data_IF_463855388525
#
_entry.id   IF_463855388525
#
_cell.length_a   1.000
_cell.length_b   1.000
_cell.length_c   1.000
_cell.angle_alpha   90.00
_cell.angle_beta   90.00
_cell.angle_gamma   90.00
#
_symmetry.space_group_name_H-M   'P 1'
#
loop_
_entity.id
_entity.type
_entity.pdbx_description
1 polymer ?
#
# COMPACT_ATOMS: atom_id res chain seq x y z
N UNK A 1 -5.46 41.52 -7.98
CA UNK A 1 -6.21 40.43 -7.54
C UNK A 1 -5.80 39.22 -7.21
N UNK A 2 -5.25 39.16 -5.59
CA UNK A 2 -4.46 38.39 -5.14
C UNK A 2 -5.01 36.75 -5.18
N UNK A 3 -6.13 36.79 -5.40
CA UNK A 3 -7.47 35.85 -5.02
C UNK A 3 -6.78 34.02 -5.54
N UNK A 4 -6.16 34.30 -6.87
CA UNK A 4 -5.70 33.32 -8.09
C UNK A 4 -4.65 32.08 -6.79
N UNK A 5 -3.54 32.86 -6.41
CA UNK A 5 -2.23 32.69 -5.79
C UNK A 5 -2.76 31.66 -4.49
N UNK A 6 -3.47 31.88 -3.56
CA UNK A 6 -4.03 31.13 -2.52
C UNK A 6 -4.66 29.71 -2.87
N UNK A 7 -5.83 30.04 -3.73
CA UNK A 7 -6.43 29.09 -4.19
C UNK A 7 -5.37 28.07 -4.64
N UNK A 8 -4.29 28.23 -5.75
CA UNK A 8 -3.22 27.49 -6.81
C UNK A 8 -2.13 26.77 -5.45
N UNK A 9 -2.26 27.20 -4.16
CA UNK A 9 -0.96 26.85 -3.40
C UNK A 9 -2.32 25.70 -2.37
N UNK A 10 -3.06 26.08 -2.77
CA UNK A 10 -4.01 24.80 -1.83
C UNK A 10 -4.48 23.58 -2.61
N UNK A 11 -4.75 23.51 -3.98
CA UNK A 11 -4.97 22.75 -4.64
C UNK A 11 -3.53 21.85 -5.12
N UNK A 12 -2.32 22.77 -4.66
CA UNK A 12 -1.11 22.08 -4.74
C UNK A 12 -0.72 21.70 -3.69
N UNK A 13 -1.53 21.15 -2.41
CA UNK A 13 -0.53 21.01 -1.49
C UNK A 13 -0.50 19.43 -0.96
N UNK A 14 0.40 19.23 -0.48
CA UNK A 14 0.98 17.57 -0.47
C UNK A 14 0.10 17.34 0.66
N UNK A 15 -0.21 16.10 0.71
CA UNK A 15 -1.07 15.23 1.77
C UNK A 15 -0.34 14.44 2.21
N UNK A 16 0.82 13.72 0.94
CA UNK A 16 1.21 12.16 1.36
C UNK A 16 2.62 12.08 0.47
N UNK A 17 3.19 10.94 1.07
CA UNK A 17 4.90 10.94 0.48
C UNK A 17 4.90 9.59 0.46
N UNK A 18 4.99 8.43 -0.35
CA UNK A 18 5.77 7.54 -0.89
C UNK A 18 7.12 7.09 -1.49
N UNK A 19 7.62 6.15 -1.22
CA UNK A 19 8.66 5.88 -1.86
C UNK A 19 9.00 4.18 -2.63
N UNK A 20 9.74 4.18 -3.68
CA UNK A 20 10.01 2.63 -4.04
C UNK A 20 11.45 2.85 -3.12
N UNK A 21 11.63 1.97 -2.52
CA UNK A 21 13.35 1.53 -2.26
C UNK A 21 13.58 0.09 -2.04
N UNK A 22 14.96 -0.39 -2.25
CA UNK A 22 15.66 -1.42 -2.64
C UNK A 22 14.94 -2.23 -3.82
N UNK A 23 15.50 -1.48 -4.76
CA UNK A 23 14.97 -1.94 -5.97
C UNK A 23 16.34 -2.61 -6.77
N UNK A 24 15.90 -4.07 -6.88
CA UNK A 24 16.91 -4.77 -7.57
C UNK A 24 16.55 -5.62 -8.76
N UNK A 25 16.82 -5.04 -9.47
CA UNK A 25 16.20 -5.41 -11.35
C UNK A 25 16.94 -6.41 -11.82
N UNK A 26 17.79 -7.19 -11.21
CA UNK A 26 18.54 -8.31 -11.41
C UNK A 26 17.71 -9.93 -11.18
N UNK A 27 16.95 -9.39 -9.78
CA UNK A 27 15.92 -10.32 -9.33
C UNK A 27 14.49 -9.91 -9.58
N UNK A 28 14.55 -8.84 -9.81
CA UNK A 28 13.03 -8.67 -10.36
C UNK A 28 12.53 -8.05 -9.03
N UNK A 29 12.86 -7.42 -8.34
CA UNK A 29 12.40 -7.11 -6.40
C UNK A 29 12.49 -5.56 -6.55
N UNK A 30 11.03 -4.87 -5.66
CA UNK A 30 11.22 -3.73 -5.32
C UNK A 30 10.07 -4.03 -4.41
N UNK A 31 10.62 -2.61 -3.08
CA UNK A 31 9.71 -2.39 -2.33
C UNK A 31 8.81 -1.04 -2.13
N UNK A 32 7.86 -0.84 -1.48
CA UNK A 32 7.38 0.03 -1.43
C UNK A 32 7.41 0.71 0.47
N UNK A 33 7.86 1.52 0.28
CA UNK A 33 7.88 2.06 1.90
C UNK A 33 7.83 3.77 2.21
N UNK A 34 8.14 4.46 3.34
CA UNK A 34 8.68 5.51 3.72
C UNK A 34 7.17 6.39 3.62
N UNK A 35 6.12 5.46 3.80
CA UNK A 35 4.78 5.53 3.56
C UNK A 35 4.37 6.88 4.61
N UNK A 36 4.46 8.19 4.70
CA UNK A 36 3.66 9.20 5.21
C UNK A 36 2.57 9.79 4.64
N UNK A 37 1.30 9.81 5.33
CA UNK A 37 0.15 10.54 4.64
C UNK A 37 -0.83 11.10 6.02
N UNK A 38 -0.65 12.19 5.10
CA UNK A 38 -1.82 13.43 6.46
C UNK A 38 -2.75 12.79 6.99
N UNK A 39 -3.16 13.31 8.07
CA UNK A 39 -4.33 13.30 8.63
C UNK A 39 -5.44 13.34 7.59
N UNK A 40 -5.17 14.31 6.60
CA UNK A 40 -6.58 14.13 5.65
C UNK A 40 -6.48 13.10 4.45
N UNK A 41 -5.39 12.72 3.99
CA UNK A 41 -5.25 11.67 3.45
C UNK A 41 -5.27 10.54 3.56
N UNK A 42 -5.10 10.10 4.83
CA UNK A 42 -5.48 8.60 5.95
C UNK A 42 -6.50 8.19 6.03
N UNK A 43 -6.76 7.13 5.29
CA UNK A 43 -7.77 6.02 5.15
C UNK A 43 -8.87 6.69 4.17
N UNK A 44 -8.63 7.27 2.99
CA UNK A 44 -9.56 7.69 2.13
C UNK A 44 -9.50 6.99 0.84
N UNK A 45 -10.02 6.72 -0.27
CA UNK A 45 -10.12 6.25 -1.35
C UNK A 45 -8.86 6.58 -1.75
N UNK A 46 -8.32 7.92 -2.21
CA UNK A 46 -7.66 8.12 -2.70
C UNK A 46 -6.07 8.05 -2.14
N UNK A 47 -6.26 7.51 -1.19
CA UNK A 47 -4.60 6.85 -0.46
C UNK A 47 -4.25 5.48 -1.17
N UNK A 48 -5.62 4.91 -1.12
CA UNK A 48 -5.80 3.23 -1.96
C UNK A 48 -5.52 3.38 -3.17
N UNK A 49 -6.16 4.40 -3.62
CA UNK A 49 -5.53 4.59 -5.14
C UNK A 49 -4.31 4.71 -5.71
N UNK A 50 -3.86 5.73 -4.62
CA UNK A 50 -2.40 6.20 -4.82
C UNK A 50 -1.46 4.76 -4.61
N UNK A 51 -1.79 3.77 -3.47
CA UNK A 51 -1.31 2.55 -3.35
C UNK A 51 -0.86 1.94 -4.62
N UNK A 52 -2.73 1.18 -5.29
CA UNK A 52 -2.75 0.91 -6.23
C UNK A 52 -1.79 1.26 -7.52
N UNK A 53 -1.82 2.67 -7.77
CA UNK A 53 -1.12 2.72 -8.98
C UNK A 53 0.28 2.51 -8.86
N UNK A 54 1.51 2.72 -7.68
CA UNK A 54 2.44 2.09 -7.35
C UNK A 54 2.69 0.80 -7.70
N UNK A 55 1.77 0.25 -7.23
CA UNK A 55 1.88 -1.38 -7.26
C UNK A 55 1.80 -1.53 -8.97
N UNK A 56 0.89 -1.01 -9.32
CA UNK A 56 0.04 -1.17 -10.74
C UNK A 56 1.83 -1.28 -11.46
N UNK A 57 2.18 0.55 -11.31
CA UNK A 57 3.71 0.64 -11.83
C UNK A 57 4.77 -0.15 -11.89
N UNK A 58 4.75 -0.92 -10.33
CA UNK A 58 5.99 -1.98 -10.32
C UNK A 58 5.61 -3.03 -11.09
N UNK A 59 4.77 -3.64 -10.93
CA UNK A 59 4.25 -4.98 -12.35
C UNK A 59 4.32 -4.65 -13.52
N UNK A 60 3.97 -3.91 -14.28
CA UNK A 60 3.87 -3.43 -15.83
C UNK A 60 5.49 -2.58 -15.77
N UNK A 61 6.14 -2.42 -14.79
CA UNK A 61 7.24 -1.88 -15.02
C UNK A 61 8.45 -3.71 -15.40
N UNK A 62 7.73 -4.53 -15.48
CA UNK A 62 8.55 -6.17 -15.01
C UNK A 62 8.79 -6.66 -13.91
N UNK A 63 8.78 -5.82 -12.73
CA UNK A 63 8.99 -6.01 -11.39
C UNK A 63 7.93 -7.34 -11.08
N UNK A 64 8.68 -8.75 -10.80
CA UNK A 64 8.52 -10.04 -9.99
C UNK A 64 7.54 -10.01 -9.08
N UNK A 65 8.25 -9.18 -8.18
CA UNK A 65 7.89 -9.07 -6.66
C UNK A 65 7.58 -7.90 -5.75
N UNK A 66 6.55 -7.34 -5.05
CA UNK A 66 6.10 -6.07 -4.78
C UNK A 66 6.27 -6.39 -2.80
N UNK A 67 7.70 -5.46 -2.64
CA UNK A 67 7.35 -5.77 -1.27
C UNK A 67 7.13 -4.71 0.16
N UNK A 68 6.59 -4.95 0.75
CA UNK A 68 6.14 -4.57 2.19
C UNK A 68 6.46 -4.92 3.39
N UNK A 69 7.38 -3.97 3.94
CA UNK A 69 7.72 -4.37 5.32
C UNK A 69 7.53 -3.41 6.58
N UNK A 70 7.21 -4.06 7.71
CA UNK A 70 7.31 -2.83 9.25
C UNK A 70 8.00 -3.91 10.25
N UNK A 71 7.94 -2.87 11.34
CA UNK A 71 7.98 -3.54 12.25
C UNK A 71 6.91 -4.36 12.81
N UNK A 72 7.60 -5.65 13.36
CA UNK A 72 6.26 -6.47 13.99
C UNK A 72 5.09 -6.38 14.71
N UNK A 73 5.73 -5.19 15.61
CA UNK A 73 4.47 -4.21 16.45
C UNK A 73 3.96 -3.43 15.93
N UNK A 74 4.01 -3.23 14.66
CA UNK A 74 3.23 -2.27 14.33
C UNK A 74 2.04 -3.00 13.45
N UNK A 75 0.84 -3.32 14.18
CA UNK A 75 0.07 -3.87 13.92
C UNK A 75 -1.28 -3.16 12.45
N UNK A 76 -1.01 -1.66 12.58
CA UNK A 76 -1.63 -0.51 11.48
C UNK A 76 -1.14 -1.20 10.01
N UNK A 77 0.37 -0.98 10.13
CA UNK A 77 1.08 -1.16 8.73
C UNK A 77 0.76 -3.24 8.33
N UNK A 78 0.77 -3.67 9.47
CA UNK A 78 0.30 -5.19 9.30
C UNK A 78 -0.97 -5.43 8.45
N UNK A 79 -2.03 -5.15 8.85
CA UNK A 79 -3.23 -4.50 8.72
C UNK A 79 -3.48 -3.99 7.36
N UNK A 80 -2.69 -3.00 6.87
CA UNK A 80 -2.47 -2.30 5.62
C UNK A 80 -2.18 -2.92 4.42
N UNK A 81 -1.17 -3.69 5.13
CA UNK A 81 -0.46 -4.83 4.00
C UNK A 81 -1.13 -5.53 3.25
N UNK A 82 -1.79 -6.38 4.54
CA UNK A 82 -2.96 -7.35 3.85
C UNK A 82 -4.18 -7.10 3.24
N UNK A 83 -4.66 -5.81 3.44
CA UNK A 83 -5.99 -4.97 3.12
C UNK A 83 -5.09 -4.98 1.33
N UNK A 84 -4.03 -4.46 1.13
CA UNK A 84 -3.75 -3.97 -0.25
C UNK A 84 -3.50 -4.83 -0.90
N UNK A 85 -3.65 -6.22 -0.43
CA UNK A 85 -2.92 -7.64 -1.14
C UNK A 85 -1.97 -8.37 -0.60
N UNK A 86 -1.14 -7.12 0.23
CA UNK A 86 0.09 -8.28 0.43
C UNK A 86 0.08 -9.46 1.13
N UNK A 87 0.33 -10.73 0.70
CA UNK A 87 1.00 -11.39 1.74
C UNK A 87 1.64 -12.17 2.67
N UNK A 88 1.43 -12.50 3.48
CA UNK A 88 2.38 -12.65 4.88
C UNK A 88 3.25 -13.94 4.79
N UNK A 89 4.17 -13.18 5.02
CA UNK A 89 6.35 -14.31 4.50
C UNK A 89 6.42 -14.82 5.69
N UNK A 90 6.61 -14.18 7.01
CA UNK A 90 7.07 -13.98 7.89
C UNK A 90 7.36 -12.95 9.12
N UNK A 91 7.93 -13.03 10.00
CA UNK A 91 9.17 -11.84 11.34
C UNK A 91 10.18 -12.42 10.89
N UNK A 92 11.24 -11.46 10.72
CA UNK A 92 12.93 -11.63 10.89
C UNK A 92 12.86 -11.59 12.11
N UNK A 93 13.40 -11.84 13.00
CA UNK A 93 13.70 -11.84 14.82
C UNK A 93 14.92 -11.04 14.52
N UNK A 94 15.10 -10.04 16.00
CA UNK A 94 16.01 -9.17 15.60
C UNK A 94 17.31 -9.12 14.79
N UNK A 95 15.70 -8.47 14.01
CA UNK A 95 16.67 -8.14 12.28
C UNK A 95 17.55 -6.78 12.54
N UNK A 96 16.86 -5.93 13.64
CA UNK A 96 17.52 -4.47 13.47
C UNK A 96 17.77 -3.99 14.85
N UNK A 97 18.43 -3.01 15.48
CA UNK A 97 18.00 -2.02 16.27
C UNK A 97 17.97 -0.98 16.03
N UNK A 98 16.95 -0.19 16.72
CA UNK A 98 16.29 0.99 16.17
C UNK A 98 16.55 2.31 17.69
N UNK A 99 16.72 2.74 17.84
CA UNK A 99 17.12 3.44 19.03
C UNK A 99 17.67 3.31 20.29
N UNK A 100 18.29 2.22 20.20
CA UNK A 100 19.11 1.34 21.08
C UNK A 100 17.93 0.14 21.40
N UNK A 101 16.30 -0.26 20.83
CA UNK A 101 15.76 -1.30 21.07
C UNK A 101 15.40 -2.11 19.66
N UNK A 102 15.44 -3.32 20.34
CA UNK A 102 15.12 -4.40 19.03
C UNK A 102 13.93 -4.01 18.44
N UNK A 103 14.22 -4.87 17.32
CA UNK A 103 12.88 -4.37 15.64
C UNK A 103 13.13 -5.92 15.26
N UNK A 104 12.17 -6.59 15.69
CA UNK A 104 11.59 -7.56 14.80
C UNK A 104 10.83 -7.08 13.49
N UNK A 105 11.00 -7.59 12.24
CA UNK A 105 10.24 -6.96 10.78
C UNK A 105 9.63 -8.39 10.58
N UNK A 106 8.26 -7.77 10.56
CA UNK A 106 7.30 -8.52 9.06
C UNK A 106 7.51 -8.28 8.10
N UNK A 107 7.70 -9.12 7.43
CA UNK A 107 7.54 -9.48 5.82
C UNK A 107 6.48 -9.54 5.38
N UNK A 108 5.95 -9.14 3.65
CA UNK A 108 4.76 -8.91 3.20
C UNK A 108 5.29 -8.80 1.66
N UNK A 109 4.72 -9.48 0.52
CA UNK A 109 5.10 -9.85 -0.33
C UNK A 109 4.09 -9.69 -1.41
N UNK A 110 3.50 -9.01 -2.55
CA UNK A 110 2.63 -9.47 -3.58
C UNK A 110 3.61 -10.02 -4.86
N UNK A 111 3.30 -11.05 -5.56
CA UNK A 111 4.17 -11.63 -6.88
C UNK A 111 3.29 -11.19 -7.75
N UNK A 112 3.77 -11.65 -9.31
CA UNK A 112 3.11 -11.61 -10.61
C UNK A 112 2.57 -11.77 -10.94
N UNK A 113 2.01 -13.50 -10.49
CA UNK A 113 1.40 -14.46 -11.03
C UNK A 113 -0.13 -14.08 -10.00
N UNK A 114 0.12 -13.41 -8.98
CA UNK A 114 -1.03 -12.68 -7.85
C UNK A 114 -1.53 -11.35 -8.47
N UNK A 115 -0.65 -10.91 -9.00
CA UNK A 115 -1.15 -9.10 -10.33
C UNK A 115 -2.66 -9.23 -10.58
N UNK A 116 -3.11 -10.30 -11.63
CA UNK A 116 -4.23 -10.39 -12.32
C UNK A 116 -5.43 -9.60 -11.74
N UNK A 117 -5.34 -10.92 -10.86
CA UNK A 117 -6.60 -10.51 -9.87
C UNK A 117 -6.21 -9.64 -8.28
N UNK A 118 -5.57 -9.19 -8.65
CA UNK A 118 -5.21 -8.20 -7.48
C UNK A 118 -5.86 -7.00 -8.22
N UNK A 119 -5.27 -6.69 -9.02
CA UNK A 119 -5.43 -5.48 -10.31
C UNK A 119 -7.10 -5.93 -10.26
N UNK A 120 -7.83 -6.53 -10.64
CA UNK A 120 -9.55 -6.78 -10.38
C UNK A 120 -10.08 -6.41 -9.26
N UNK A 121 -9.40 -7.01 -8.17
CA UNK A 121 -10.34 -6.38 -6.59
C UNK A 121 -9.74 -5.29 -7.11
N UNK A 122 -8.54 -4.53 -6.68
CA UNK A 122 -8.78 -2.92 -6.46
C UNK A 122 -9.91 -2.20 -7.90
N UNK A 123 -9.81 -2.13 -9.06
CA UNK A 123 -10.43 -1.89 -9.99
C UNK A 123 -11.74 -1.98 -9.66
N UNK A 124 -12.27 -3.25 -9.01
CA UNK A 124 -13.87 -3.30 -8.38
C UNK A 124 -14.25 -2.10 -7.11
N UNK A 125 -12.84 -2.32 -6.48
CA UNK A 125 -13.34 -1.41 -5.36
C UNK A 125 -13.23 -0.03 -5.33
N UNK A 126 -12.30 0.68 -6.57
CA UNK A 126 -12.49 1.88 -6.80
C UNK A 126 -13.15 2.53 -8.48
N UNK A 127 -14.14 1.42 -8.24
CA UNK A 127 -15.34 1.63 -9.01
C UNK A 127 -16.39 2.23 -8.65
N UNK A 128 -16.86 3.43 -8.92
CA UNK A 128 -17.44 4.64 -8.99
C UNK A 128 -19.07 4.21 -8.29
N UNK A 129 -19.42 2.54 -8.97
CA UNK A 129 -20.21 1.76 -8.39
C UNK A 129 -20.65 1.02 -7.24
N UNK A 130 -19.00 1.25 -6.56
CA UNK A 130 -18.93 0.65 -5.41
C UNK A 130 -19.32 1.44 -4.29
N UNK A 131 -19.55 2.86 -4.31
CA UNK A 131 -19.97 3.63 -3.33
C UNK A 131 -20.80 3.88 -2.83
N UNK A 132 -21.97 4.08 -1.98
CA UNK A 132 -22.91 4.46 -1.74
C UNK A 132 -23.08 6.18 -1.60
N UNK A 133 -24.36 6.95 -1.65
CA UNK A 133 -24.47 8.35 -2.00
C UNK A 133 -23.65 9.07 -0.66
N UNK A 134 -23.11 8.07 0.46
CA UNK A 134 -22.51 9.27 1.51
C UNK A 134 -20.51 8.88 1.02
N UNK A 135 -20.13 8.58 0.15
CA UNK A 135 -19.18 7.73 -0.66
C UNK A 135 -18.33 7.18 0.00
N UNK A 136 -19.30 6.35 0.75
CA UNK A 136 -18.78 4.95 1.67
C UNK A 136 -18.76 3.52 0.43
N UNK A 137 -17.68 2.78 0.32
CA UNK A 137 -17.78 1.53 -0.50
C UNK A 137 -18.84 0.45 0.41
N UNK A 138 -19.34 0.09 -0.61
CA UNK A 138 -20.68 -1.10 -0.25
C UNK A 138 -19.55 -2.57 -0.14
N UNK A 139 -18.79 -2.79 -1.16
CA UNK A 139 -18.05 -3.80 -0.94
C UNK A 139 -16.10 -2.98 -0.54
N UNK A 140 -15.69 -3.68 1.10
CA UNK A 140 -14.34 -3.52 1.16
C UNK A 140 -13.36 -3.81 0.15
N UNK A 141 -12.26 -3.33 0.15
CA UNK A 141 -11.44 -3.67 -0.25
C UNK A 141 -10.62 -4.91 0.18
N UNK A 142 -10.77 -5.35 1.63
CA UNK A 142 -10.27 -6.13 2.31
C UNK A 142 -10.96 -7.63 2.04
N UNK A 143 -12.72 -7.58 1.67
CA UNK A 143 -12.98 -8.41 1.82
C UNK A 143 -12.98 -9.29 -0.11
N UNK A 144 -12.28 -8.46 -0.63
CA UNK A 144 -11.62 -8.63 -2.18
C UNK A 144 -10.28 -9.04 -2.41
N UNK A 145 -9.43 -8.73 -1.35
CA UNK A 145 -7.87 -9.10 -1.53
C UNK A 145 -7.94 -10.45 -0.89
N UNK A 146 -8.65 -10.60 0.64
CA UNK A 146 -8.43 -11.50 1.30
C UNK A 146 -8.64 -12.91 0.96
N UNK A 147 -9.28 -13.36 -0.43
CA UNK A 147 -9.34 -14.88 -0.82
C UNK A 147 -8.20 -15.14 -1.68
N UNK A 148 -7.35 -13.86 -1.97
CA UNK A 148 -6.30 -13.81 -2.93
C UNK A 148 -5.04 -13.64 -2.20
N UNK A 149 -5.10 -13.53 -1.08
CA UNK A 149 -3.64 -13.72 0.39
C UNK A 149 -3.47 -15.40 0.12
N UNK A 150 -1.86 -15.42 -0.19
CA UNK A 150 -1.29 -17.17 -0.45
C UNK A 150 -1.04 -16.72 0.83
N UNK A 151 -1.01 -16.21 2.08
CA UNK A 151 -0.87 -16.54 3.47
C UNK A 151 -1.53 -15.37 4.15
N UNK A 152 -1.89 -15.39 5.09
CA UNK A 152 -2.53 -14.39 5.99
C UNK A 152 -1.50 -14.57 7.20
N UNK A 153 -1.37 -13.17 7.71
CA UNK A 153 -1.11 -12.74 9.13
C UNK A 153 -2.01 -12.77 10.48
N UNK A 154 -1.70 -13.08 11.20
CA UNK A 154 -2.73 -13.97 12.50
C UNK A 154 -2.77 -12.37 13.44
#
# INVERSE_FOLDING_TARGET
TPSSSSAASDVYKRQGIASYLRIHPAEGSIEVGHIHFSPLLQRTTSATESMFLMMQWAFEAGYRRYEWKCNALNQASRRAAQRLGFSFEGIFRQMMIVKGRNRDTAWFAAIDSEWPALKTAFERYLDEKNFDEEGKPVTSLSSLTAPLLHKKDV
#
